data_IF_543707936215
#
_entry.id   IF_543707936215
#
_cell.length_a   1.000
_cell.length_b   1.000
_cell.length_c   1.000
_cell.angle_alpha   90.00
_cell.angle_beta   90.00
_cell.angle_gamma   90.00
#
_symmetry.space_group_name_H-M   'P 1'
#
loop_
_entity.id
_entity.type
_entity.pdbx_description
1 polymer ?
#
# COMPACT_ATOMS: atom_id res chain seq x y z
N UNK A 1 13.95 2.58 35.73
CA UNK A 1 12.53 2.22 35.45
C UNK A 1 13.12 4.20 35.17
N UNK A 2 12.47 4.66 34.22
CA UNK A 2 12.15 5.69 34.12
C UNK A 2 10.95 6.52 34.74
N UNK A 3 10.85 7.64 35.24
CA UNK A 3 10.11 8.11 36.37
C UNK A 3 9.43 8.84 35.65
N UNK A 4 8.15 8.76 35.13
CA UNK A 4 7.17 9.56 34.59
C UNK A 4 6.68 10.47 35.14
N UNK A 5 6.68 11.90 34.94
CA UNK A 5 7.19 13.34 35.36
C UNK A 5 5.62 13.64 35.46
N UNK A 6 4.47 13.35 34.93
CA UNK A 6 3.29 14.33 35.05
C UNK A 6 2.27 12.87 34.61
N UNK A 7 2.01 11.73 35.90
CA UNK A 7 1.38 10.62 35.49
C UNK A 7 -0.27 11.07 35.10
N UNK A 8 -0.45 11.87 36.39
CA UNK A 8 -1.90 11.47 36.05
C UNK A 8 -2.67 12.53 34.27
N UNK A 9 -1.51 13.59 33.92
CA UNK A 9 -1.76 14.07 32.47
C UNK A 9 -1.54 13.26 31.59
N UNK A 10 -0.50 12.56 31.77
CA UNK A 10 -0.06 11.03 30.79
C UNK A 10 -1.57 10.27 30.49
N UNK A 11 -1.85 9.52 31.76
CA UNK A 11 -3.14 8.98 31.63
C UNK A 11 -4.11 9.53 30.81
N UNK A 12 -4.54 10.78 31.42
CA UNK A 12 -6.07 11.39 31.12
C UNK A 12 -5.65 11.00 29.27
N UNK A 13 -4.81 11.97 29.04
CA UNK A 13 -3.72 12.23 27.48
C UNK A 13 -4.45 10.93 26.65
N UNK A 14 -3.74 9.54 27.13
CA UNK A 14 -3.71 8.44 26.54
C UNK A 14 -5.22 7.81 26.69
N UNK A 15 -5.84 8.55 27.24
CA UNK A 15 -7.50 8.01 27.46
C UNK A 15 -8.27 8.81 26.34
N UNK A 16 -8.01 9.95 26.23
CA UNK A 16 -8.61 10.71 25.28
C UNK A 16 -7.75 10.34 23.52
N UNK A 17 -6.90 9.65 23.51
CA UNK A 17 -6.38 8.89 22.37
C UNK A 17 -6.67 7.51 22.25
N UNK A 18 -7.43 6.92 23.13
CA UNK A 18 -7.95 5.49 22.79
C UNK A 18 -9.19 6.00 22.59
N UNK A 19 -10.32 6.85 23.12
CA UNK A 19 -11.50 7.12 22.69
C UNK A 19 -11.42 7.59 21.21
N UNK A 20 -11.00 8.49 21.26
CA UNK A 20 -10.56 8.73 19.48
C UNK A 20 -10.44 7.88 18.43
N UNK A 21 -9.61 7.20 18.66
CA UNK A 21 -8.99 5.29 18.48
C UNK A 21 -10.45 4.63 18.07
N UNK A 22 -11.12 4.50 19.07
CA UNK A 22 -11.93 3.16 19.12
C UNK A 22 -13.32 3.86 18.67
N UNK A 23 -13.68 4.88 18.78
CA UNK A 23 -14.59 5.74 17.73
C UNK A 23 -14.43 5.77 16.46
N UNK A 24 -13.53 6.11 15.65
CA UNK A 24 -12.76 6.49 14.67
C UNK A 24 -12.05 5.41 13.68
N UNK A 25 -11.19 4.98 14.33
CA UNK A 25 -10.33 3.59 13.64
C UNK A 25 -10.63 3.09 12.13
N UNK A 26 -11.95 2.94 12.14
CA UNK A 26 -12.65 2.16 10.92
C UNK A 26 -12.80 3.52 10.12
N UNK A 27 -12.85 4.90 9.78
CA UNK A 27 -12.44 5.53 9.13
C UNK A 27 -11.27 6.52 8.61
N UNK A 28 -11.35 6.08 7.84
CA UNK A 28 -9.76 6.35 6.75
C UNK A 28 -9.46 7.91 7.11
N UNK A 29 -8.95 8.80 8.11
CA UNK A 29 -8.96 9.82 8.41
C UNK A 29 -7.51 10.58 8.14
N UNK A 30 -7.32 11.94 7.57
CA UNK A 30 -5.94 12.31 7.90
C UNK A 30 -5.55 12.39 8.60
N UNK A 31 -4.32 12.66 8.89
CA UNK A 31 -3.27 12.90 10.52
C UNK A 31 -4.06 14.14 10.72
N UNK A 32 -4.22 15.11 10.16
CA UNK A 32 -5.17 16.75 10.53
C UNK A 32 -6.80 16.03 10.98
N UNK A 33 -7.08 15.26 10.52
CA UNK A 33 -8.87 14.77 10.71
C UNK A 33 -8.33 14.25 12.17
N UNK A 34 -7.63 13.39 12.71
CA UNK A 34 -7.19 13.03 13.62
C UNK A 34 -6.49 13.98 14.97
N UNK A 35 -5.81 14.81 14.49
CA UNK A 35 -5.57 15.68 15.26
C UNK A 35 -6.95 16.61 15.40
N UNK A 36 -7.62 16.84 14.64
CA UNK A 36 -9.27 17.68 15.23
C UNK A 36 -9.64 17.09 16.22
N UNK A 37 -9.98 15.46 15.67
CA UNK A 37 -10.89 14.74 16.48
C UNK A 37 -10.03 14.74 18.08
N UNK A 38 -8.66 14.73 18.00
CA UNK A 38 -8.19 14.90 19.29
C UNK A 38 -8.06 16.01 20.39
N UNK A 39 -8.58 17.05 19.57
CA UNK A 39 -8.18 18.54 20.24
C UNK A 39 -9.52 18.17 20.95
N UNK A 40 -10.83 18.47 19.68
CA UNK A 40 -12.09 17.61 20.84
C UNK A 40 -12.16 16.93 22.14
N UNK A 41 -11.67 16.18 21.90
CA UNK A 41 -11.69 14.78 23.09
C UNK A 41 -10.89 15.33 24.09
N UNK A 42 -9.59 16.35 23.99
CA UNK A 42 -8.89 16.88 24.57
C UNK A 42 -9.08 18.42 25.45
N UNK A 43 -10.18 18.86 24.85
CA UNK A 43 -10.76 20.19 24.97
C UNK A 43 -11.94 19.87 26.56
N UNK A 44 -12.72 18.63 26.04
CA UNK A 44 -14.08 17.95 26.78
C UNK A 44 -13.17 17.50 27.83
N UNK A 45 -12.22 16.92 27.83
CA UNK A 45 -11.59 16.73 29.40
C UNK A 45 -10.51 18.23 30.15
N UNK A 46 -10.66 19.30 29.81
CA UNK A 46 -10.40 20.36 30.35
C UNK A 46 -8.97 20.36 30.44
N UNK A 47 -8.23 19.60 29.53
CA UNK A 47 -6.65 19.44 29.17
C UNK A 47 -6.13 20.46 28.27
N UNK A 48 -5.20 21.68 28.61
CA UNK A 48 -4.47 22.82 27.56
C UNK A 48 -3.71 21.98 26.55
N UNK A 49 -4.94 22.35 25.01
CA UNK A 49 -3.75 21.66 24.48
C UNK A 49 -3.65 22.65 23.08
N UNK A 50 -3.18 22.99 22.30
CA UNK A 50 -2.69 23.83 21.01
C UNK A 50 -2.62 22.76 20.02
N UNK A 51 -3.33 22.94 18.57
CA UNK A 51 -2.45 22.55 17.60
C UNK A 51 -1.04 22.91 17.13
N UNK A 52 -0.63 22.14 16.95
CA UNK A 52 0.89 22.51 16.24
C UNK A 52 1.38 23.32 14.93
N UNK A 53 1.36 24.57 15.22
CA UNK A 53 1.69 25.43 14.80
C UNK A 53 2.55 25.03 13.00
N UNK A 54 1.88 24.78 11.93
CA UNK A 54 2.87 24.95 10.80
C UNK A 54 3.62 25.36 10.76
N UNK A 55 5.17 24.37 10.45
CA UNK A 55 6.44 24.39 10.58
C UNK A 55 6.78 24.52 9.33
N UNK A 56 8.28 24.61 9.11
CA UNK A 56 8.67 23.81 8.13
C UNK A 56 9.45 22.79 8.23
N UNK A 57 9.06 21.49 7.67
CA UNK A 57 9.39 20.24 7.96
C UNK A 57 10.96 20.43 6.63
N UNK A 58 12.52 20.42 7.26
CA UNK A 58 13.14 20.35 6.49
C UNK A 58 13.79 19.18 6.84
N UNK A 59 14.25 18.27 5.78
CA UNK A 59 15.66 17.36 5.67
C UNK A 59 16.68 17.60 4.72
N UNK A 60 17.71 17.10 5.58
CA UNK A 60 19.52 18.03 5.01
C UNK A 60 18.87 18.85 4.10
N UNK A 61 18.64 19.87 4.85
CA UNK A 61 18.25 21.25 4.68
C UNK A 61 17.02 21.33 3.26
N UNK A 62 16.84 20.34 2.65
CA UNK A 62 15.77 20.20 1.92
C UNK A 62 13.73 20.54 2.61
N UNK A 63 13.47 21.23 1.65
CA UNK A 63 11.59 21.67 2.54
C UNK A 63 10.84 20.39 1.83
N UNK A 64 10.95 19.57 2.84
CA UNK A 64 9.68 18.90 3.09
C UNK A 64 8.24 19.21 3.15
N UNK A 65 7.26 18.88 2.35
CA UNK A 65 5.93 19.28 2.06
C UNK A 65 5.43 18.95 3.64
N UNK A 66 4.72 19.83 4.26
CA UNK A 66 3.67 19.84 5.25
C UNK A 66 2.47 19.40 4.59
N UNK A 67 1.68 18.75 5.56
CA UNK A 67 0.43 17.95 5.48
C UNK A 67 -0.82 18.90 4.54
N UNK A 68 -0.93 18.49 3.49
CA UNK A 68 -1.97 17.92 2.66
C UNK A 68 -2.38 17.12 1.98
N UNK A 69 -3.56 16.03 3.06
CA UNK A 69 -3.66 15.06 2.38
C UNK A 69 -4.44 14.88 0.76
N UNK A 70 -4.26 15.95 0.22
CA UNK A 70 -4.60 16.16 -1.14
C UNK A 70 -3.48 16.17 -1.94
N UNK A 71 -2.42 15.42 -1.47
CA UNK A 71 -1.27 14.86 -2.06
C UNK A 71 -0.72 13.83 -2.01
N UNK A 72 -1.69 12.92 -1.87
CA UNK A 72 -1.11 11.60 -2.01
C UNK A 72 -1.71 10.84 -3.45
N UNK A 73 -2.06 11.81 -4.36
CA UNK A 73 -2.14 11.76 -5.80
C UNK A 73 -0.81 12.05 -6.73
N UNK A 74 0.23 13.02 -5.72
CA UNK A 74 1.03 13.79 -7.22
C UNK A 74 2.14 12.75 -6.96
N UNK A 75 2.48 11.42 -6.05
CA UNK A 75 3.39 10.59 -6.32
C UNK A 75 2.89 9.01 -6.29
N UNK A 76 1.82 8.83 -6.51
CA UNK A 76 0.99 7.76 -7.04
C UNK A 76 1.74 7.21 -8.76
N UNK A 77 2.46 6.40 -9.27
CA UNK A 77 2.17 6.37 -10.29
C UNK A 77 0.85 6.11 -11.02
N UNK A 78 0.05 6.48 -12.30
CA UNK A 78 -0.97 5.78 -12.38
C UNK A 78 -1.95 5.86 -11.25
N UNK A 79 -2.75 6.83 -10.32
CA UNK A 79 -3.47 6.36 -8.95
C UNK A 79 -4.66 6.01 -9.53
N UNK A 80 -5.24 6.44 -10.51
CA UNK A 80 -6.77 5.81 -10.88
C UNK A 80 -6.54 4.28 -11.46
N UNK A 81 -5.85 4.00 -11.79
CA UNK A 81 -5.21 2.78 -12.79
C UNK A 81 -5.01 1.90 -10.87
N UNK A 82 -4.38 2.24 -10.33
CA UNK A 82 -3.91 1.16 -8.96
C UNK A 82 -4.98 1.34 -7.94
N UNK A 83 -6.17 2.02 -8.03
CA UNK A 83 -7.05 2.08 -6.88
C UNK A 83 -7.90 1.36 -7.40
N UNK A 84 -8.20 1.23 -8.75
CA UNK A 84 -8.97 0.22 -9.32
C UNK A 84 -8.38 -1.26 -10.11
N UNK A 85 -7.23 -1.42 -9.68
CA UNK A 85 -6.25 -2.85 -9.19
C UNK A 85 -6.58 -3.07 -7.96
N UNK A 86 -6.26 -2.42 -6.47
CA UNK A 86 -6.43 -2.69 -5.54
C UNK A 86 -7.75 -2.84 -5.01
N UNK A 87 -8.93 -2.27 -5.79
CA UNK A 87 -10.47 -2.30 -5.70
C UNK A 87 -10.73 -4.38 -6.35
N UNK A 88 -10.11 -4.62 -7.61
CA UNK A 88 -10.07 -5.65 -7.86
C UNK A 88 -9.39 -6.87 -7.10
N UNK A 89 -8.21 -6.44 -6.38
CA UNK A 89 -7.44 -7.56 -5.68
C UNK A 89 -8.31 -7.64 -4.67
N UNK A 90 -8.89 -6.88 -4.14
CA UNK A 90 -10.16 -6.70 -2.79
C UNK A 90 -11.55 -7.73 -3.11
N UNK A 91 -11.81 -7.81 -4.30
CA UNK A 91 -13.03 -8.36 -4.69
C UNK A 91 -12.95 -9.89 -5.26
N UNK A 92 -11.61 -10.21 -5.69
CA UNK A 92 -11.25 -11.67 -5.53
C UNK A 92 -10.75 -12.14 -4.28
N UNK A 93 -10.57 -11.60 -3.41
CA UNK A 93 -10.31 -12.00 -1.88
C UNK A 93 -11.16 -12.09 -1.44
N UNK A 94 -12.11 -11.41 -1.08
CA UNK A 94 -13.47 -11.65 -0.98
C UNK A 94 -14.90 -12.79 -1.07
N UNK A 95 -14.31 -12.38 -2.63
CA UNK A 95 -15.07 -13.95 -3.46
C UNK A 95 -14.46 -14.91 -2.96
N UNK A 96 -13.15 -15.05 -3.45
CA UNK A 96 -12.46 -16.20 -2.78
C UNK A 96 -11.92 -17.01 -1.54
N UNK A 97 -11.69 -16.07 -0.45
CA UNK A 97 -11.08 -15.94 0.15
C UNK A 97 -9.39 -17.01 0.18
N UNK A 98 -8.85 -17.13 1.64
CA UNK A 98 -7.50 -17.60 1.62
C UNK A 98 -7.77 -19.31 1.26
N UNK A 99 -6.73 -19.63 0.86
CA UNK A 99 -5.88 -21.23 0.66
C UNK A 99 -6.19 -21.90 -0.67
N UNK A 100 -6.57 -21.17 -1.86
CA UNK A 100 -6.09 -21.60 -2.88
C UNK A 100 -4.57 -20.90 -3.58
N UNK A 101 -3.96 -22.15 -4.63
CA UNK A 101 -2.96 -21.98 -5.05
C UNK A 101 -2.79 -20.69 -6.08
N UNK A 102 -1.88 -19.50 -6.16
CA UNK A 102 -1.57 -18.30 -7.33
C UNK A 102 -2.43 -18.50 -8.47
N UNK A 103 -2.82 -19.84 -8.93
CA UNK A 103 -2.90 -20.01 -10.66
C UNK A 103 -4.74 -19.67 -10.24
N UNK A 104 -5.23 -19.89 -9.16
CA UNK A 104 -6.52 -19.51 -9.30
C UNK A 104 -6.85 -17.82 -9.26
N UNK A 105 -6.23 -17.40 -7.81
CA UNK A 105 -6.29 -16.02 -7.90
C UNK A 105 -5.56 -15.60 -9.05
N UNK A 106 -4.74 -15.62 -9.52
CA UNK A 106 -4.64 -15.30 -11.40
C UNK A 106 -5.48 -14.94 -12.35
N UNK A 107 -6.16 -16.33 -12.43
CA UNK A 107 -7.32 -16.43 -13.64
C UNK A 107 -8.76 -15.66 -12.96
N UNK A 108 -8.87 -15.68 -12.02
CA UNK A 108 -9.84 -14.82 -10.94
C UNK A 108 -9.74 -13.37 -11.01
N UNK A 109 -8.62 -12.91 -10.77
CA UNK A 109 -7.73 -11.27 -11.39
C UNK A 109 -8.07 -11.09 -12.88
N UNK A 110 -8.05 -12.24 -13.41
CA UNK A 110 -8.13 -11.51 -14.92
C UNK A 110 -9.56 -11.89 -15.48
N UNK A 111 -10.78 -12.37 -14.92
CA UNK A 111 -11.84 -12.52 -15.24
C UNK A 111 -12.26 -10.96 -14.26
N UNK A 112 -11.53 -10.42 -13.39
CA UNK A 112 -12.26 -9.02 -12.61
C UNK A 112 -11.70 -8.14 -13.23
N UNK A 113 -10.28 -8.16 -14.23
CA UNK A 113 -10.26 -6.91 -14.98
C UNK A 113 -11.06 -7.33 -16.56
N UNK A 114 -11.36 -8.04 -16.85
CA UNK A 114 -12.22 -8.33 -18.12
C UNK A 114 -13.83 -7.66 -17.75
N UNK A 115 -14.20 -7.70 -16.90
CA UNK A 115 -15.59 -7.57 -15.92
C UNK A 115 -15.25 -5.83 -16.24
N UNK A 116 -14.06 -5.35 -15.42
CA UNK A 116 -13.78 -3.81 -15.49
C UNK A 116 -13.70 -3.06 -16.40
N UNK A 117 -13.26 -4.33 -17.75
CA UNK A 117 -13.07 -3.64 -19.22
C UNK A 117 -11.41 -3.06 -18.90
N UNK A 118 -10.78 -3.41 -18.22
CA UNK A 118 -9.07 -3.39 -17.80
C UNK A 118 -8.36 -4.07 -18.49
N UNK A 119 -7.76 -3.41 -20.16
CA UNK A 119 -6.72 -3.81 -20.78
C UNK A 119 -5.73 -4.76 -19.79
N UNK A 120 -5.20 -6.27 -20.07
CA UNK A 120 -4.30 -6.85 -19.76
C UNK A 120 -3.76 -7.88 -20.83
N UNK A 121 -2.54 -8.33 -20.13
CA UNK A 121 -1.92 -9.13 -20.88
C UNK A 121 -1.10 -10.31 -19.69
N UNK A 122 -0.95 -11.11 -20.15
CA UNK A 122 -0.22 -12.09 -19.27
C UNK A 122 1.27 -12.37 -20.06
N UNK A 123 2.14 -12.13 -19.25
CA UNK A 123 3.77 -11.98 -19.95
C UNK A 123 3.70 -13.58 -19.22
N UNK A 124 3.94 -14.95 -20.63
CA UNK A 124 4.42 -15.66 -20.64
C UNK A 124 6.12 -16.52 -20.07
N UNK A 125 6.61 -15.26 -20.90
CA UNK A 125 8.44 -15.78 -20.55
C UNK A 125 8.91 -14.21 -20.20
N UNK A 126 9.74 -14.36 -19.50
CA UNK A 126 10.95 -12.99 -19.24
C UNK A 126 12.38 -13.71 -19.89
N UNK A 127 13.14 -13.01 -20.77
CA UNK A 127 14.33 -13.16 -20.88
C UNK A 127 15.16 -12.60 -20.30
N UNK A 128 16.10 -12.64 -19.58
CA UNK A 128 17.58 -12.04 -18.62
C UNK A 128 18.51 -11.89 -20.49
N UNK A 129 19.03 -10.98 -20.07
CA UNK A 129 20.10 -10.50 -21.06
C UNK A 129 21.44 -10.00 -20.01
N UNK A 130 22.56 -10.54 -20.23
CA UNK A 130 23.53 -10.03 -20.19
C UNK A 130 24.92 -9.43 -21.12
N UNK A 131 24.98 -8.31 -20.81
CA UNK A 131 25.33 -7.39 -22.00
C UNK A 131 24.94 -7.24 -23.36
N UNK A 132 23.79 -7.59 -23.78
CA UNK A 132 22.92 -7.47 -24.09
C UNK A 132 22.37 -8.74 -25.30
N UNK A 133 23.25 -10.17 -24.88
CA UNK A 133 22.93 -11.59 -25.28
C UNK A 133 21.95 -12.08 -24.34
N UNK A 134 21.28 -12.58 -24.88
CA UNK A 134 19.94 -13.46 -24.13
C UNK A 134 20.75 -14.45 -23.20
N UNK A 135 20.44 -14.92 -21.62
CA UNK A 135 21.77 -15.95 -20.95
C UNK A 135 20.38 -17.24 -20.36
N UNK A 136 19.36 -16.59 -20.49
CA UNK A 136 17.96 -17.47 -19.85
C UNK A 136 16.36 -16.76 -19.96
N UNK A 137 15.84 -17.48 -20.55
CA UNK A 137 13.89 -17.86 -20.58
C UNK A 137 13.35 -18.24 -19.56
N UNK A 138 12.78 -17.63 -18.57
CA UNK A 138 12.27 -18.33 -17.50
C UNK A 138 10.43 -18.09 -18.05
N UNK A 139 10.16 -19.08 -17.94
CA UNK A 139 8.54 -18.95 -17.74
C UNK A 139 7.88 -18.06 -16.72
N UNK A 140 6.71 -17.42 -16.81
CA UNK A 140 6.41 -16.62 -16.21
C UNK A 140 5.07 -16.40 -16.42
N UNK A 141 3.80 -15.69 -15.42
CA UNK A 141 2.55 -15.48 -15.48
C UNK A 141 1.92 -14.16 -14.80
N UNK A 142 2.80 -13.53 -15.32
CA UNK A 142 2.46 -11.94 -14.41
C UNK A 142 1.43 -11.43 -15.21
N UNK A 143 0.67 -10.46 -14.83
CA UNK A 143 -0.40 -10.03 -15.87
C UNK A 143 0.54 -8.82 -16.08
N UNK A 144 0.72 -7.87 -17.20
CA UNK A 144 0.23 -6.62 -17.32
C UNK A 144 -0.52 -6.00 -17.61
N UNK A 145 -1.06 -4.92 -17.25
CA UNK A 145 -1.95 -4.03 -17.03
C UNK A 145 -1.91 -2.78 -17.43
N UNK A 146 -2.82 -2.37 -18.52
CA UNK A 146 -2.67 -1.49 -19.21
C UNK A 146 -1.37 -1.10 -19.67
N UNK A 147 -0.52 -1.75 -19.97
CA UNK A 147 0.83 -1.58 -20.45
C UNK A 147 2.00 -0.86 -19.59
N UNK A 148 1.14 -1.14 -18.13
CA UNK A 148 1.52 0.21 -17.22
C UNK A 148 2.13 -0.46 -15.60
N UNK A 149 1.49 -1.35 -15.84
CA UNK A 149 1.58 -2.15 -14.28
C UNK A 149 1.91 -3.56 -14.15
N UNK A 150 2.85 -4.19 -13.54
CA UNK A 150 3.30 -5.34 -13.76
C UNK A 150 2.33 -6.03 -12.25
N UNK A 151 1.47 -6.82 -12.04
CA UNK A 151 0.42 -7.42 -11.06
C UNK A 151 0.87 -8.58 -11.14
N UNK A 152 1.07 -9.36 -9.89
CA UNK A 152 1.23 -10.46 -9.44
C UNK A 152 0.34 -10.77 -8.27
N UNK A 153 -0.97 -11.56 -8.40
CA UNK A 153 -1.58 -12.34 -7.57
C UNK A 153 -0.58 -13.37 -7.17
N UNK A 154 -0.10 -13.51 -5.85
CA UNK A 154 0.70 -14.74 -5.36
C UNK A 154 -0.30 -15.30 -3.93
N UNK A 155 -0.05 -16.59 -3.47
CA UNK A 155 -0.38 -16.71 -2.17
C UNK A 155 0.54 -17.51 -1.54
N UNK A 156 1.49 -16.92 -0.82
CA UNK A 156 2.66 -16.98 0.19
C UNK A 156 2.62 -16.72 1.31
N UNK A 157 3.42 -17.44 2.17
CA UNK A 157 2.81 -17.22 3.80
C UNK A 157 4.13 -15.57 4.38
N UNK A 158 4.65 -14.80 3.06
CA UNK A 158 5.43 -14.32 3.07
C UNK A 158 5.90 -14.07 2.12
N UNK A 159 5.68 -12.23 1.88
CA UNK A 159 6.60 -11.56 0.56
C UNK A 159 8.24 -11.53 0.95
N UNK A 160 9.34 -12.16 0.56
CA UNK A 160 10.18 -12.22 1.02
C UNK A 160 11.56 -11.29 0.05
N UNK A 161 12.56 -10.82 0.89
CA UNK A 161 13.33 -9.89 0.22
C UNK A 161 13.70 -10.19 -1.16
N UNK A 162 14.09 -11.26 -1.42
CA UNK A 162 14.19 -11.88 -2.41
C UNK A 162 13.06 -12.20 -3.87
N UNK A 163 11.77 -12.42 -3.75
CA UNK A 163 10.44 -12.08 -4.11
C UNK A 163 10.51 -10.36 -4.69
N UNK A 164 10.66 -9.48 -3.54
CA UNK A 164 10.56 -7.85 -4.15
C UNK A 164 11.98 -7.55 -4.90
N UNK A 165 13.00 -8.15 -4.76
CA UNK A 165 13.97 -8.42 -5.71
C UNK A 165 13.72 -8.64 -7.04
N UNK A 166 13.53 -9.98 -7.15
CA UNK A 166 13.08 -10.15 -8.40
C UNK A 166 12.20 -9.70 -9.19
N UNK A 167 10.95 -9.15 -8.48
CA UNK A 167 10.25 -8.39 -9.29
C UNK A 167 10.42 -7.28 -9.73
N UNK A 168 11.14 -6.23 -8.65
CA UNK A 168 11.92 -5.31 -9.15
C UNK A 168 13.09 -5.12 -10.31
N UNK A 169 13.42 -6.70 -10.56
CA UNK A 169 14.25 -6.54 -12.00
C UNK A 169 13.39 -7.11 -13.23
N UNK A 170 12.47 -7.72 -12.65
CA UNK A 170 11.55 -7.90 -13.87
C UNK A 170 10.86 -6.73 -14.52
N UNK A 171 10.13 -5.48 -13.46
CA UNK A 171 9.69 -4.20 -13.94
C UNK A 171 10.85 -3.65 -14.75
N UNK A 172 12.60 -3.71 -14.21
CA UNK A 172 13.39 -3.08 -15.75
C UNK A 172 13.26 -3.59 -16.74
N UNK A 173 13.12 -5.22 -16.62
CA UNK A 173 13.24 -6.15 -17.88
C UNK A 173 12.07 -5.88 -19.40
N UNK A 174 10.87 -5.44 -18.26
CA UNK A 174 9.57 -5.07 -18.85
C UNK A 174 9.82 -3.53 -19.31
N UNK A 175 10.55 -2.66 -18.63
CA UNK A 175 10.54 -1.15 -18.71
C UNK A 175 9.19 -0.54 -18.34
N UNK A 176 8.66 -1.06 -16.89
CA UNK A 176 7.68 -0.85 -16.36
C UNK A 176 8.27 -0.44 -14.82
N UNK A 177 7.21 1.08 -14.33
CA UNK A 177 7.75 1.55 -13.26
C UNK A 177 7.21 1.21 -12.08
N UNK A 178 5.77 0.68 -12.14
CA UNK A 178 4.86 0.45 -11.39
C UNK A 178 4.58 -1.29 -11.26
N UNK A 179 4.81 -1.58 -9.85
CA UNK A 179 4.21 -3.26 -9.97
C UNK A 179 3.43 -3.62 -8.59
N UNK A 180 2.73 -4.52 -8.72
CA UNK A 180 1.60 -4.17 -7.59
C UNK A 180 1.51 -6.37 -7.22
N UNK A 181 1.75 -6.31 -5.75
CA UNK A 181 2.09 -7.59 -5.60
C UNK A 181 0.77 -7.98 -4.37
N UNK A 182 -0.33 -8.81 -4.74
CA UNK A 182 -1.31 -9.25 -4.09
C UNK A 182 -0.70 -10.48 -3.53
N UNK A 183 -1.01 -10.44 -1.81
CA UNK A 183 -0.82 -11.94 -1.63
C UNK A 183 -1.88 -12.52 -0.90
N UNK A 184 -2.39 -13.70 -1.26
CA UNK A 184 -4.18 -14.24 -1.06
C UNK A 184 -4.00 -15.05 -0.25
N UNK A 185 -3.03 -15.27 0.58
CA UNK A 185 -2.21 -16.09 1.55
C UNK A 185 -3.07 -16.33 2.69
N UNK A 186 -3.05 -15.33 3.47
CA UNK A 186 -4.05 -14.80 5.13
C UNK A 186 -5.56 -14.18 4.94
N UNK A 187 -5.75 -14.42 5.94
CA UNK A 187 -7.61 -14.29 5.86
C UNK A 187 -7.54 -12.50 5.59
N UNK A 188 -6.69 -11.82 5.83
CA UNK A 188 -6.40 -10.54 5.14
C UNK A 188 -5.54 -10.24 3.72
N UNK A 189 -5.85 -9.91 3.23
CA UNK A 189 -5.39 -9.32 1.11
C UNK A 189 -3.72 -8.02 1.89
N UNK A 190 -2.78 -9.38 2.01
CA UNK A 190 -1.61 -8.36 1.75
C UNK A 190 -1.16 -7.53 0.29
N UNK A 191 -1.03 -6.47 0.27
CA UNK A 191 -0.79 -5.58 -0.98
C UNK A 191 0.35 -4.58 -0.58
N UNK A 192 1.38 -5.11 -1.73
CA UNK A 192 2.81 -4.44 -1.55
C UNK A 192 2.54 -3.87 -3.13
N UNK A 193 3.33 -2.58 -3.26
CA UNK A 193 3.54 -2.18 -3.84
C UNK A 193 5.48 -1.64 -4.17
N UNK A 194 6.03 -2.00 -5.58
CA UNK A 194 6.93 -1.77 -6.05
C UNK A 194 7.56 -1.07 -7.11
N UNK A 195 8.58 -0.35 -7.03
CA UNK A 195 8.75 0.92 -7.37
C UNK A 195 10.45 0.78 -8.19
N UNK A 196 10.85 0.99 -9.26
CA UNK A 196 12.29 1.27 -9.82
C UNK A 196 12.40 2.86 -10.05
#
# INVERSE_FOLDING_TARGET
MAKIIYPELSYNVQGALYDVYNALRYLELSEKGWENALMIALAEREIPARQQAEYELRYKGYRLPQGDTTQLSDHLLYPELTGELRDALYEVHGELGPGFMHMHYRRAMQIELRRRGIPYQVKKEITLRFRGQPIETRETRLLIVDSKVLLAPIAVRQITPRLKGRFRQYLGLLDLKLGIVGNFHAPSLGIETVRI
#
